data_IF_760160702141
#
_entry.id   IF_760160702141
#
_cell.length_a   1.000
_cell.length_b   1.000
_cell.length_c   1.000
_cell.angle_alpha   90.00
_cell.angle_beta   90.00
_cell.angle_gamma   90.00
#
_symmetry.space_group_name_H-M   'P 1'
#
loop_
_entity.id
_entity.type
_entity.pdbx_description
1 polymer ?
#
# COMPACT_ATOMS: atom_id res chain seq x y z
N UNK A 1 -2.67 24.70 18.84
CA UNK A 1 -2.04 23.69 18.48
C UNK A 1 -1.16 23.25 19.17
N UNK A 2 -0.21 21.99 19.78
CA UNK A 2 0.33 21.13 20.76
C UNK A 2 1.78 21.08 20.01
N UNK A 3 2.39 21.95 20.72
CA UNK A 3 4.00 22.48 20.37
C UNK A 3 4.91 21.41 21.68
N UNK A 4 5.36 20.53 21.16
CA UNK A 4 6.48 19.49 22.08
C UNK A 4 6.86 18.79 21.32
N UNK A 5 8.29 18.16 21.73
CA UNK A 5 9.11 17.38 21.12
C UNK A 5 9.23 16.15 22.10
N UNK A 6 9.57 14.81 21.13
CA UNK A 6 9.43 13.43 22.01
C UNK A 6 10.97 13.41 22.85
N UNK A 7 11.62 13.93 22.01
CA UNK A 7 13.23 14.19 22.76
C UNK A 7 13.80 14.79 23.55
N UNK A 8 12.52 15.84 24.10
CA UNK A 8 12.74 16.96 24.88
C UNK A 8 12.85 16.78 26.09
N UNK A 9 12.71 16.34 27.51
CA UNK A 9 12.53 16.12 28.57
C UNK A 9 11.54 15.36 28.69
N UNK A 10 11.24 14.01 28.19
CA UNK A 10 10.59 13.23 28.51
C UNK A 10 11.63 11.93 28.64
N UNK A 11 11.16 11.06 29.85
CA UNK A 11 11.58 9.41 29.64
C UNK A 11 10.61 8.57 29.63
N UNK A 12 10.26 7.92 29.22
CA UNK A 12 9.54 7.05 28.86
C UNK A 12 9.49 5.70 29.86
N UNK A 13 8.10 5.17 30.20
CA UNK A 13 8.25 3.76 31.21
C UNK A 13 7.56 3.15 30.38
N UNK A 14 8.31 2.15 31.09
CA UNK A 14 8.14 0.49 30.64
C UNK A 14 8.09 -0.55 31.57
N UNK A 15 7.35 -1.57 31.05
CA UNK A 15 7.25 -2.87 32.17
C UNK A 15 8.25 -3.99 32.05
N UNK A 16 8.93 -4.74 32.64
CA UNK A 16 9.68 -5.72 32.96
C UNK A 16 9.30 -6.83 31.52
N UNK A 17 9.94 -7.05 30.95
CA UNK A 17 9.86 -8.05 29.37
C UNK A 17 9.19 -7.51 28.43
N UNK A 18 9.21 -5.54 28.18
CA UNK A 18 8.94 -5.21 26.80
C UNK A 18 10.22 -4.71 26.12
N UNK A 19 10.86 -4.78 25.37
CA UNK A 19 12.16 -4.56 25.18
C UNK A 19 12.02 -4.02 23.82
N UNK A 20 12.88 -3.34 23.27
CA UNK A 20 13.66 -3.23 21.96
C UNK A 20 13.85 -4.39 21.62
N UNK A 21 15.06 -4.76 22.21
CA UNK A 21 15.56 -5.78 21.97
C UNK A 21 15.97 -6.89 23.12
N UNK A 22 16.11 -8.12 22.77
CA UNK A 22 16.25 -9.44 23.21
C UNK A 22 17.78 -10.35 23.09
N UNK A 23 18.46 -10.01 23.45
CA UNK A 23 20.31 -10.35 22.88
C UNK A 23 19.99 -9.99 21.76
N UNK A 24 20.76 -10.82 20.53
CA UNK A 24 20.74 -10.76 19.38
C UNK A 24 19.04 -9.88 18.13
N UNK A 25 18.36 -10.34 19.12
CA UNK A 25 17.21 -9.90 18.45
C UNK A 25 16.75 -9.14 18.64
N UNK A 26 16.50 -8.10 17.71
CA UNK A 26 15.91 -6.75 17.47
C UNK A 26 14.45 -6.65 17.35
N UNK A 27 13.29 -6.56 18.06
CA UNK A 27 11.99 -6.44 17.47
C UNK A 27 11.29 -5.28 16.39
N UNK A 28 11.94 -4.09 16.30
CA UNK A 28 11.63 -3.30 15.51
C UNK A 28 11.96 -3.77 13.81
N UNK A 29 13.19 -4.26 13.82
CA UNK A 29 13.72 -5.04 12.68
C UNK A 29 12.91 -5.99 12.09
N UNK A 30 12.31 -7.39 13.30
CA UNK A 30 11.23 -8.35 12.82
C UNK A 30 10.08 -7.96 12.88
N UNK A 31 9.65 -6.86 13.24
CA UNK A 31 8.34 -6.14 12.90
C UNK A 31 8.18 -5.64 11.77
N UNK A 32 8.90 -5.25 11.39
CA UNK A 32 9.14 -4.70 9.84
C UNK A 32 9.54 -5.42 8.62
N UNK A 33 10.24 -6.83 9.03
CA UNK A 33 10.34 -7.77 7.78
C UNK A 33 8.85 -8.46 7.87
N UNK A 34 8.33 -9.03 9.06
CA UNK A 34 7.11 -9.58 9.00
C UNK A 34 6.07 -8.86 8.57
N UNK A 35 5.98 -7.44 8.81
CA UNK A 35 5.49 -6.81 7.69
C UNK A 35 5.16 -6.75 6.08
N UNK A 36 6.57 -6.44 5.74
CA UNK A 36 7.17 -6.95 4.31
C UNK A 36 6.52 -8.14 4.01
N UNK A 37 7.02 -9.11 4.56
CA UNK A 37 5.91 -10.39 4.54
C UNK A 37 4.72 -10.52 3.88
N UNK A 38 3.97 -9.99 4.63
CA UNK A 38 2.56 -9.92 4.44
C UNK A 38 2.20 -9.21 3.50
N UNK A 39 2.63 -7.75 3.06
CA UNK A 39 2.12 -7.44 2.12
C UNK A 39 2.57 -8.04 0.87
N UNK A 40 3.45 -8.81 0.63
CA UNK A 40 4.26 -9.55 -0.41
C UNK A 40 3.51 -10.69 -0.32
N UNK A 41 2.98 -11.71 0.05
CA UNK A 41 1.81 -12.49 0.40
C UNK A 41 0.53 -12.67 0.06
N UNK A 42 0.43 -11.10 0.54
CA UNK A 42 -1.24 -10.55 -0.18
C UNK A 42 -1.36 -10.35 -1.87
N UNK A 43 0.02 -9.41 -1.70
CA UNK A 43 0.24 -9.29 -3.19
C UNK A 43 0.33 -10.08 -3.97
N UNK A 44 0.56 -11.13 -3.52
CA UNK A 44 1.05 -12.95 -4.34
C UNK A 44 -0.69 -13.47 -4.51
N UNK A 45 -1.36 -13.59 -3.62
CA UNK A 45 -2.62 -13.58 -3.62
C UNK A 45 -3.65 -12.64 -4.60
N UNK A 46 -3.79 -11.52 -4.49
CA UNK A 46 -4.21 -10.62 -5.66
C UNK A 46 -3.85 -11.07 -6.73
N UNK A 47 -2.57 -10.94 -6.95
CA UNK A 47 -1.96 -11.76 -8.78
C UNK A 47 -2.46 -13.03 -8.76
N UNK A 48 -2.75 -13.98 -7.90
CA UNK A 48 -3.08 -15.09 -8.31
C UNK A 48 -4.95 -14.55 -8.70
N UNK A 49 -5.44 -14.31 -7.65
CA UNK A 49 -6.73 -13.85 -8.24
C UNK A 49 -6.95 -13.34 -9.23
N UNK A 50 -6.28 -12.54 -9.75
CA UNK A 50 -6.30 -11.51 -11.45
C UNK A 50 -5.71 -12.41 -12.76
N UNK A 51 -5.11 -13.50 -11.96
CA UNK A 51 -4.61 -14.04 -13.24
C UNK A 51 -3.22 -13.54 -14.11
N UNK A 52 -2.42 -13.00 -12.66
CA UNK A 52 -0.94 -12.29 -13.24
C UNK A 52 0.02 -13.27 -12.76
N UNK A 53 0.83 -13.37 -13.80
CA UNK A 53 2.27 -14.41 -13.20
C UNK A 53 2.66 -13.99 -12.10
N UNK A 54 3.19 -15.58 -11.63
CA UNK A 54 4.38 -15.34 -10.47
C UNK A 54 5.37 -14.49 -10.53
N UNK A 55 5.86 -14.91 -12.06
CA UNK A 55 7.57 -14.63 -12.02
C UNK A 55 7.03 -12.70 -11.88
N UNK A 56 6.39 -12.42 -12.37
CA UNK A 56 6.70 -10.95 -12.11
C UNK A 56 6.11 -10.40 -11.16
N UNK A 57 5.99 -11.08 -9.88
CA UNK A 57 5.50 -10.63 -8.54
C UNK A 57 7.13 -10.66 -7.74
N UNK A 58 8.23 -11.95 -8.48
CA UNK A 58 9.54 -12.79 -8.19
C UNK A 58 10.59 -11.07 -8.54
N UNK A 59 10.38 -10.96 -9.76
CA UNK A 59 11.19 -10.14 -10.56
C UNK A 59 10.71 -8.76 -10.06
N UNK A 60 9.69 -8.47 -9.29
CA UNK A 60 9.33 -6.69 -8.91
C UNK A 60 10.05 -6.78 -7.43
N UNK A 61 9.95 -7.99 -6.50
CA UNK A 61 10.68 -8.34 -5.51
C UNK A 61 11.81 -7.73 -5.33
N UNK A 62 12.61 -8.96 -6.16
CA UNK A 62 14.19 -9.15 -6.19
C UNK A 62 15.10 -7.66 -7.25
N UNK A 63 14.16 -6.96 -7.37
CA UNK A 63 14.83 -5.62 -7.86
C UNK A 63 14.74 -4.30 -6.94
N UNK A 64 13.34 -4.18 -6.43
CA UNK A 64 12.00 -3.11 -5.48
C UNK A 64 12.72 -2.96 -4.15
N UNK A 65 12.90 -4.25 -3.69
CA UNK A 65 13.42 -4.51 -2.29
C UNK A 65 14.61 -3.81 -2.18
N UNK A 66 15.63 -4.44 -2.83
CA UNK A 66 16.83 -4.18 -2.58
C UNK A 66 17.71 -2.37 -3.05
N UNK A 67 17.07 -1.95 -3.80
CA UNK A 67 16.95 -0.57 -4.50
C UNK A 67 16.08 0.53 -3.68
N UNK A 68 15.30 -0.47 -2.54
CA UNK A 68 14.24 0.89 -1.85
C UNK A 68 15.60 0.81 -0.71
N UNK A 69 16.25 -0.50 -0.46
CA UNK A 69 17.43 -0.54 1.17
C UNK A 69 18.44 0.51 0.65
N UNK A 70 19.11 0.52 -0.43
CA UNK A 70 20.01 1.04 -1.25
C UNK A 70 19.54 2.71 -1.04
N UNK A 71 18.44 3.05 -1.51
CA UNK A 71 18.22 4.78 -1.64
C UNK A 71 17.75 4.72 -0.22
N UNK A 72 17.12 3.91 0.50
CA UNK A 72 16.54 4.39 1.97
C UNK A 72 18.30 4.96 2.90
N UNK A 73 19.06 4.05 2.46
CA UNK A 73 20.56 4.62 3.14
C UNK A 73 21.06 5.67 2.45
N UNK A 74 21.57 5.95 0.61
CA UNK A 74 22.08 6.93 0.16
C UNK A 74 21.33 8.21 0.71
N UNK A 75 19.93 8.26 0.94
CA UNK A 75 18.95 9.56 1.47
C UNK A 75 19.27 9.83 2.52
N UNK A 76 19.37 8.96 3.45
CA UNK A 76 19.34 9.21 4.94
C UNK A 76 20.66 9.56 5.33
N UNK A 77 22.17 9.37 4.80
CA UNK A 77 23.22 9.63 4.78
C UNK A 77 23.56 10.66 4.37
N UNK A 78 22.78 11.32 3.42
CA UNK A 78 23.13 12.70 2.57
C UNK A 78 22.31 13.62 3.40
N UNK A 79 21.00 13.57 3.86
CA UNK A 79 20.22 14.67 4.11
C UNK A 79 20.94 15.13 5.81
N UNK A 80 22.17 14.94 6.55
CA UNK A 80 22.24 15.23 7.55
C UNK A 80 23.30 15.70 7.53
N UNK A 81 22.74 17.49 7.88
CA UNK A 81 23.95 18.39 7.85
C UNK A 81 24.44 18.92 6.99
N UNK A 82 25.15 17.83 6.19
CA UNK A 82 26.38 17.82 4.89
C UNK A 82 26.45 16.30 4.50
N UNK A 83 27.15 16.57 2.98
CA UNK A 83 26.86 15.12 3.25
C UNK A 83 28.52 14.49 3.71
N UNK A 84 28.42 13.59 4.72
CA UNK A 84 29.11 12.57 5.35
C UNK A 84 29.21 12.98 6.81
N UNK A 85 28.55 14.34 7.06
CA UNK A 85 29.10 14.31 8.46
C UNK A 85 28.11 13.72 9.66
N UNK A 86 26.82 13.06 9.36
CA UNK A 86 25.71 12.30 10.34
C UNK A 86 26.01 11.29 10.30
N UNK A 87 27.04 10.44 9.80
CA UNK A 87 27.64 8.96 9.78
C UNK A 87 29.23 8.62 9.93
N UNK A 88 29.88 9.88 10.73
CA UNK A 88 30.87 10.32 11.22
C UNK A 88 31.84 10.41 10.26
N UNK A 89 32.05 11.33 9.36
CA UNK A 89 32.67 11.06 7.99
C UNK A 89 32.66 10.48 6.55
N UNK A 90 31.41 9.48 6.79
CA UNK A 90 31.69 8.65 5.86
C UNK A 90 31.78 8.76 4.11
N UNK A 91 32.80 8.44 3.86
CA UNK A 91 33.01 8.39 2.32
C UNK A 91 32.18 8.05 0.76
N UNK A 92 31.99 8.52 -0.24
CA UNK A 92 31.32 7.89 -0.88
C UNK A 92 30.83 6.44 -0.72
N UNK A 93 31.30 5.59 -0.82
CA UNK A 93 31.36 3.98 -0.51
C UNK A 93 30.13 3.86 0.50
N UNK A 94 30.20 4.81 2.06
CA UNK A 94 29.46 4.66 2.71
C UNK A 94 28.14 5.22 2.83
N UNK A 95 28.11 5.95 1.90
CA UNK A 95 26.44 5.95 1.17
C UNK A 95 25.69 4.74 1.06
N UNK A 96 26.29 3.58 0.73
CA UNK A 96 25.35 2.46 0.19
C UNK A 96 25.35 1.28 1.10
N UNK A 97 25.92 1.67 2.44
CA UNK A 97 25.91 1.18 3.17
C UNK A 97 24.69 0.59 4.20
N UNK A 98 24.10 -0.02 4.04
CA UNK A 98 22.05 -0.21 4.44
C UNK A 98 22.05 -0.49 5.55
N UNK A 99 23.51 -1.75 5.91
CA UNK A 99 23.41 -2.43 7.35
C UNK A 99 24.39 -1.02 8.68
N UNK A 100 24.46 -0.01 7.92
CA UNK A 100 24.81 1.24 9.03
C UNK A 100 23.55 1.65 9.24
N UNK A 101 23.38 2.42 10.43
CA UNK A 101 22.19 3.29 10.76
C UNK A 101 22.60 5.24 9.93
N UNK A 102 21.55 5.13 10.16
CA UNK A 102 21.39 6.83 8.85
C UNK A 102 20.19 6.49 7.50
N UNK A 103 19.42 5.53 7.90
CA UNK A 103 18.61 5.42 7.06
C UNK A 103 17.45 6.39 6.68
N UNK A 104 16.96 6.95 5.42
CA UNK A 104 15.71 8.41 4.91
C UNK A 104 14.55 6.73 4.92
N UNK A 105 13.35 7.47 4.85
CA UNK A 105 11.99 6.70 4.73
C UNK A 105 12.01 7.15 2.95
N UNK A 106 12.01 8.49 2.95
CA UNK A 106 11.74 9.11 1.96
C UNK A 106 12.49 8.51 0.71
N UNK A 107 13.70 8.38 1.31
CA UNK A 107 14.83 7.31 0.19
C UNK A 107 14.50 6.29 -0.47
N UNK A 108 14.07 5.49 0.26
CA UNK A 108 13.31 4.28 0.38
C UNK A 108 12.49 4.05 -0.39
N UNK A 109 11.29 4.68 -0.35
CA UNK A 109 9.95 5.07 -1.09
C UNK A 109 10.13 5.48 -2.41
N UNK A 110 11.13 6.79 -2.89
CA UNK A 110 11.38 7.13 -3.87
C UNK A 110 12.53 5.92 -4.87
N UNK A 111 13.08 5.42 -4.44
CA UNK A 111 14.28 4.74 -4.85
C UNK A 111 13.07 2.96 -5.44
N UNK A 112 12.33 2.64 -4.52
CA UNK A 112 11.45 1.90 -4.72
C UNK A 112 10.43 1.92 -5.84
N UNK A 113 9.90 3.09 -5.67
CA UNK A 113 8.71 3.79 -6.58
C UNK A 113 9.27 3.61 -8.29
N UNK A 114 10.75 4.25 -8.32
CA UNK A 114 10.77 4.32 -9.23
C UNK A 114 11.65 2.98 -10.36
N UNK A 115 12.51 2.33 -9.41
CA UNK A 115 12.36 0.74 -9.87
C UNK A 115 11.17 -0.09 -9.83
N UNK A 116 9.86 0.35 -9.24
CA UNK A 116 8.83 -0.43 -9.80
C UNK A 116 7.93 -0.05 -10.72
N UNK A 117 7.86 1.07 -11.25
CA UNK A 117 8.09 1.67 -12.57
C UNK A 117 8.72 0.87 -13.40
N UNK A 118 10.12 1.28 -13.50
CA UNK A 118 10.80 0.64 -14.41
C UNK A 118 10.32 -1.06 -14.84
N UNK A 119 10.56 -1.53 -13.68
CA UNK A 119 10.41 -3.21 -13.68
C UNK A 119 8.94 -3.59 -13.90
N UNK A 120 8.10 -3.22 -13.80
CA UNK A 120 6.99 -3.62 -14.79
C UNK A 120 6.44 -2.66 -15.66
N UNK A 121 6.81 -1.51 -15.84
CA UNK A 121 6.57 -1.05 -17.41
C UNK A 121 7.43 -1.90 -18.20
N UNK A 122 8.64 -3.17 -17.93
CA UNK A 122 9.21 -3.43 -19.06
C UNK A 122 8.18 -4.53 -19.04
N UNK A 123 8.10 -5.62 -17.91
CA UNK A 123 7.06 -6.87 -17.77
C UNK A 123 6.11 -6.74 -18.81
N UNK A 124 5.03 -5.41 -17.80
CA UNK A 124 4.18 -4.88 -18.44
C UNK A 124 3.73 -4.89 -19.91
N UNK A 125 4.82 -4.58 -20.81
CA UNK A 125 4.88 -4.46 -22.51
C UNK A 125 5.52 -5.60 -22.85
N UNK A 126 5.95 -6.40 -22.42
CA UNK A 126 6.13 -8.09 -22.71
C UNK A 126 4.64 -9.01 -22.43
N UNK A 127 4.26 -9.18 -21.10
CA UNK A 127 3.07 -9.43 -20.90
C UNK A 127 2.00 -9.10 -21.14
N UNK A 128 1.72 -7.89 -21.60
CA UNK A 128 0.68 -6.93 -22.42
C UNK A 128 -0.49 -6.70 -20.99
N UNK A 129 0.67 -6.74 -19.86
CA UNK A 129 -0.24 -6.43 -18.51
C UNK A 129 -0.07 -4.93 -18.32
N UNK A 130 -1.24 -4.24 -17.95
CA UNK A 130 -1.40 -2.74 -17.98
C UNK A 130 -0.43 -2.54 -16.39
N UNK A 131 0.53 -1.38 -16.03
CA UNK A 131 1.39 -1.00 -15.13
C UNK A 131 0.46 -0.34 -13.50
N UNK A 132 -0.84 0.07 -14.09
CA UNK A 132 -2.55 0.03 -13.00
C UNK A 132 -2.60 -1.46 -12.43
N UNK A 133 -2.77 -2.17 -13.05
CA UNK A 133 -2.95 -3.44 -12.81
C UNK A 133 -2.19 -3.84 -11.77
N UNK A 134 -0.90 -3.74 -11.71
CA UNK A 134 0.39 -4.05 -11.18
C UNK A 134 0.37 -3.06 -9.77
N UNK A 135 -0.07 -2.31 -10.01
CA UNK A 135 -0.26 -0.74 -9.16
C UNK A 135 -1.33 -1.31 -8.04
N UNK A 136 -2.56 -2.14 -8.37
CA UNK A 136 -3.20 -2.06 -7.77
C UNK A 136 -3.77 -3.25 -6.86
N UNK A 137 -2.60 -4.47 -7.34
CA UNK A 137 -2.73 -5.27 -7.06
C UNK A 137 -1.39 -5.31 -5.85
N UNK A 138 -0.35 -4.40 -5.52
CA UNK A 138 0.61 -4.30 -4.79
C UNK A 138 0.20 -3.04 -3.84
N UNK A 139 0.65 -1.95 -4.14
CA UNK A 139 0.11 -0.76 -2.89
C UNK A 139 -0.58 -0.71 -2.64
N UNK A 140 -1.65 -1.09 -2.57
CA UNK A 140 -2.47 -0.98 -1.35
C UNK A 140 -1.70 -1.99 0.01
N UNK A 141 -1.29 -3.19 -0.46
CA UNK A 141 -0.77 -4.02 0.63
C UNK A 141 0.19 -3.25 1.33
N UNK A 142 1.35 -2.49 0.92
CA UNK A 142 1.83 -1.43 1.80
C UNK A 142 1.72 -1.15 3.49
N UNK A 143 0.23 -1.07 3.14
CA UNK A 143 -0.54 -0.50 4.55
C UNK A 143 -0.20 -1.78 5.70
N UNK A 144 -0.32 -3.42 4.92
CA UNK A 144 -0.23 -4.10 6.06
C UNK A 144 1.05 -4.40 6.30
N UNK A 145 2.60 -3.72 5.38
CA UNK A 145 3.54 -3.51 6.05
C UNK A 145 3.49 -2.31 6.99
N UNK A 146 2.84 -1.43 7.06
CA UNK A 146 3.13 -0.48 8.13
C UNK A 146 2.63 -0.97 9.15
N UNK A 147 0.76 -1.61 9.14
CA UNK A 147 -0.03 -1.69 10.36
C UNK A 147 1.27 -2.94 11.01
N UNK A 148 2.21 -3.70 11.01
CA UNK A 148 2.82 -4.74 11.60
C UNK A 148 4.09 -3.90 12.05
N UNK A 149 4.54 -2.81 11.25
CA UNK A 149 5.94 -2.20 11.84
C UNK A 149 5.61 -1.63 12.31
N UNK A 150 4.52 -0.36 12.52
CA UNK A 150 3.96 0.35 14.05
C UNK A 150 4.29 -0.64 15.30
N UNK A 151 3.71 -1.86 15.14
CA UNK A 151 4.65 -2.10 16.91
C UNK A 151 6.16 -2.81 17.35
N UNK A 152 6.87 -2.12 16.14
CA UNK A 152 8.59 -1.68 16.02
C UNK A 152 8.57 -0.50 16.90
N UNK A 153 7.58 0.28 16.73
CA UNK A 153 7.87 1.45 17.08
C UNK A 153 7.51 1.40 18.64
N UNK A 154 6.36 0.61 19.69
CA UNK A 154 5.89 0.49 20.59
C UNK A 154 7.15 -0.54 21.42
N UNK A 155 7.74 -1.56 21.01
CA UNK A 155 8.69 -2.27 21.73
C UNK A 155 10.03 -1.48 21.72
N UNK A 156 10.37 -0.26 20.60
CA UNK A 156 11.84 0.66 21.07
C UNK A 156 10.76 1.85 21.75
N UNK A 157 9.46 1.98 22.35
CA UNK A 157 9.03 3.30 23.04
C UNK A 157 9.41 4.26 22.57
N UNK A 158 9.13 4.68 21.42
CA UNK A 158 9.51 5.73 20.24
C UNK A 158 8.28 5.80 19.52
N UNK A 159 8.02 7.29 19.09
CA UNK A 159 6.84 7.93 18.22
C UNK A 159 5.12 7.71 19.01
N UNK A 160 5.21 8.42 19.95
CA UNK A 160 4.03 8.27 21.16
C UNK A 160 3.31 9.65 20.50
N UNK A 161 2.33 9.83 21.10
CA UNK A 161 1.61 11.23 20.63
C UNK A 161 1.70 12.23 22.14
N UNK A 162 1.23 13.43 22.00
CA UNK A 162 0.73 14.04 22.71
C UNK A 162 0.44 14.10 24.52
N UNK A 163 0.97 13.85 25.64
CA UNK A 163 0.30 13.67 26.61
C UNK A 163 -1.56 14.10 26.73
N UNK A 164 -1.96 13.11 27.12
CA UNK A 164 -3.87 13.16 27.24
C UNK A 164 -4.61 13.29 28.24
N UNK A 165 -3.28 12.77 29.34
CA UNK A 165 -3.85 12.74 30.78
C UNK A 165 -3.08 12.60 32.10
N UNK A 166 -2.67 13.17 32.75
CA UNK A 166 -1.67 13.78 34.39
C UNK A 166 -2.77 12.49 35.18
N UNK A 167 -1.07 11.80 35.43
CA UNK A 167 -1.53 10.67 36.30
C UNK A 167 -0.75 10.63 37.54
N UNK A 168 -0.48 11.76 37.76
CA UNK A 168 0.68 11.78 39.50
C UNK A 168 1.68 12.54 39.01
N UNK A 169 2.91 12.50 40.20
CA UNK A 169 4.09 13.03 40.38
C UNK A 169 4.33 11.93 41.00
N UNK A 170 6.32 12.04 40.32
CA UNK A 170 7.39 10.90 40.96
C UNK A 170 8.36 11.79 40.98
N UNK A 171 9.61 11.51 41.89
CA UNK A 171 10.84 11.75 42.30
C UNK A 171 11.14 10.76 41.63
N UNK A 172 10.51 9.77 41.13
CA UNK A 172 11.62 8.60 40.63
C UNK A 172 12.16 8.50 39.24
N UNK A 173 13.51 9.09 38.82
CA UNK A 173 14.31 9.16 37.36
C UNK A 173 14.93 8.06 37.03
N UNK A 174 15.20 6.62 37.84
CA UNK A 174 16.08 6.06 37.52
C UNK A 174 15.67 5.29 36.43
N UNK A 175 16.58 5.23 35.38
CA UNK A 175 16.49 4.11 33.75
C UNK A 175 17.08 3.02 34.59
N UNK A 176 16.58 2.18 33.75
CA UNK A 176 16.83 0.40 34.05
C UNK A 176 17.64 0.71 32.49
N UNK A 177 18.39 -0.72 32.92
CA UNK A 177 19.41 -1.18 31.99
C UNK A 177 18.87 -0.77 30.31
N UNK A 178 17.73 -0.71 29.80
CA UNK A 178 17.14 -0.39 28.34
C UNK A 178 16.60 1.08 28.23
N UNK A 179 17.07 1.79 29.64
CA UNK A 179 17.06 3.30 28.80
C UNK A 179 15.75 3.89 29.57
N UNK A 180 14.67 2.98 30.16
CA UNK A 180 13.32 3.52 30.67
C UNK A 180 13.11 3.06 32.17
N UNK A 181 11.69 3.98 32.53
CA UNK A 181 11.91 4.16 34.35
C UNK A 181 10.46 2.90 34.44
N UNK A 182 10.60 1.88 35.33
CA UNK A 182 9.85 0.72 35.43
C UNK A 182 8.15 1.19 35.98
N UNK A 183 7.05 1.15 34.98
CA UNK A 183 6.53 1.89 35.69
C UNK A 183 5.64 1.70 37.03
N UNK A 184 6.51 0.86 37.87
CA UNK A 184 5.72 0.36 38.93
C UNK A 184 6.76 0.61 40.24
N UNK A 185 7.86 1.50 40.05
CA UNK A 185 9.03 2.02 40.33
C UNK A 185 7.99 3.66 40.71
N UNK A 186 7.11 4.32 40.23
CA UNK A 186 6.92 5.56 39.87
C UNK A 186 6.09 6.09 41.27
N UNK A 187 5.96 5.09 42.11
CA UNK A 187 4.86 5.36 43.31
C UNK A 187 3.94 6.02 43.20
N UNK A 188 3.40 5.90 41.86
CA UNK A 188 1.76 6.56 41.75
C UNK A 188 0.79 5.01 41.08
N UNK A 189 -0.34 5.25 41.78
CA UNK A 189 -1.62 4.25 41.93
C UNK A 189 -1.51 3.73 40.39
N UNK A 190 -1.30 2.48 39.61
CA UNK A 190 -1.82 1.86 38.54
C UNK A 190 -3.31 2.04 37.91
N UNK A 191 -3.44 3.01 37.32
CA UNK A 191 -5.08 3.29 37.04
C UNK A 191 -5.47 2.19 35.74
N UNK A 192 -4.61 1.25 35.35
CA UNK A 192 -4.83 0.18 34.45
C UNK A 192 -4.41 -1.39 34.94
N UNK A 193 -3.92 -1.42 36.20
CA UNK A 193 -3.99 -2.72 37.12
C UNK A 193 -5.10 -3.88 36.40
N UNK A 194 -6.28 -3.31 36.35
CA UNK A 194 -7.12 -4.29 36.09
C UNK A 194 -7.61 -4.76 34.11
N UNK A 195 -6.50 -3.85 33.53
CA UNK A 195 -6.91 -3.55 32.08
C UNK A 195 -6.00 -5.09 31.43
N UNK A 196 -7.10 -5.40 30.33
CA UNK A 196 -5.93 -6.42 29.65
C UNK A 196 -5.03 -6.12 28.95
N UNK A 197 -5.34 -4.66 28.54
CA UNK A 197 -4.20 -3.63 27.52
C UNK A 197 -3.35 -2.64 28.78
N UNK A 198 -3.64 -3.07 30.27
CA UNK A 198 -2.70 -2.28 30.97
C UNK A 198 -1.06 -2.11 30.56
N UNK A 199 -0.63 -3.33 30.09
CA UNK A 199 0.81 -2.87 29.47
C UNK A 199 1.00 -2.18 28.81
N UNK A 200 -0.01 -1.61 27.35
CA UNK A 200 0.29 -0.61 26.42
C UNK A 200 0.61 0.34 27.23
N UNK A 201 -0.69 0.75 28.00
CA UNK A 201 -0.66 2.22 28.55
C UNK A 201 0.63 2.57 29.05
N UNK A 202 0.73 1.38 30.26
CA UNK A 202 2.28 1.36 31.24
C UNK A 202 3.52 1.99 30.04
N UNK A 203 3.69 1.22 28.99
CA UNK A 203 4.63 1.17 27.89
C UNK A 203 4.27 2.50 27.04
N UNK A 204 3.12 3.24 27.23
CA UNK A 204 3.26 4.38 26.78
C UNK A 204 3.09 5.61 27.73
N UNK A 205 3.36 5.34 28.56
CA UNK A 205 3.48 6.63 29.81
C UNK A 205 4.60 7.11 29.68
N UNK A 206 5.22 8.50 30.27
CA UNK A 206 6.36 9.29 30.15
C UNK A 206 6.30 10.21 31.80
N UNK A 207 8.11 10.55 32.08
CA UNK A 207 8.03 11.03 33.14
C UNK A 207 8.43 12.15 32.58
N UNK A 208 7.98 13.87 32.69
CA UNK A 208 8.42 15.02 32.44
C UNK A 208 9.56 15.55 33.34
N UNK A 209 10.28 16.00 32.52
CA UNK A 209 11.62 16.10 33.36
C UNK A 209 12.10 18.13 33.36
N UNK A 210 10.86 18.91 32.76
CA UNK A 210 11.57 20.12 31.79
C UNK A 210 10.99 21.05 32.43
N UNK A 211 11.25 22.34 32.54
CA UNK A 211 10.32 23.39 32.63
C UNK A 211 8.94 23.58 32.49
N UNK A 212 8.40 24.12 33.20
CA UNK A 212 6.83 24.47 34.10
C UNK A 212 6.47 24.72 32.66
N UNK A 213 5.19 24.14 31.90
CA UNK A 213 5.01 24.14 30.98
C UNK A 213 3.14 23.54 30.64
N UNK A 214 2.18 24.05 29.42
CA UNK A 214 1.12 23.60 28.72
C UNK A 214 1.23 22.88 27.76
N UNK A 215 0.84 21.44 27.91
CA UNK A 215 0.81 20.72 26.88
C UNK A 215 -0.85 19.96 26.49
N UNK A 216 -1.02 20.55 25.70
CA UNK A 216 -2.37 19.43 25.13
C UNK A 216 -3.61 20.00 26.70
N UNK A 217 -3.63 20.88 27.18
CA UNK A 217 -4.50 21.41 27.95
C UNK A 217 -3.67 20.83 29.69
N UNK A 218 -2.74 20.09 29.58
CA UNK A 218 -1.90 19.40 30.99
C UNK A 218 -1.11 20.25 31.52
N UNK A 219 -1.10 20.98 33.22
CA UNK A 219 0.29 21.14 33.21
C UNK A 219 0.94 20.46 33.59
N UNK A 220 2.35 20.69 33.04
CA UNK A 220 3.57 20.13 33.38
C UNK A 220 4.41 20.40 34.41
N UNK A 221 4.84 19.87 35.30
CA UNK A 221 5.78 20.51 36.38
C UNK A 221 7.46 19.08 36.11
N UNK A 222 8.47 19.18 36.66
CA UNK A 222 9.43 18.59 36.91
C UNK A 222 8.93 17.50 37.41
N UNK A 223 8.75 15.79 37.61
CA UNK A 223 8.27 14.79 37.68
C UNK A 223 6.72 14.23 37.66
N UNK A 224 6.35 15.17 36.80
CA UNK A 224 4.93 14.98 36.58
C UNK A 224 4.76 13.80 35.29
N UNK A 225 4.37 12.50 35.70
CA UNK A 225 4.11 11.45 35.16
C UNK A 225 2.25 11.36 34.26
N UNK A 226 2.54 11.76 32.95
CA UNK A 226 1.77 11.57 31.72
C UNK A 226 1.41 10.17 31.05
N UNK A 227 0.06 10.26 30.63
CA UNK A 227 0.15 9.24 29.70
C UNK A 227 0.19 9.84 28.58
N UNK A 228 0.62 9.11 27.54
CA UNK A 228 0.82 9.92 26.29
C UNK A 228 -0.10 8.85 25.49
N UNK A 229 -0.49 9.59 24.09
CA UNK A 229 -1.46 8.89 23.73
C UNK A 229 -0.64 8.05 22.74
N UNK A 230 -1.24 6.62 22.78
CA UNK A 230 -0.39 5.29 21.83
C UNK A 230 -0.28 5.55 20.32
N UNK A 231 -0.01 6.33 19.87
CA UNK A 231 0.14 6.66 18.24
C UNK A 231 -0.13 5.84 17.44
N UNK A 232 0.68 4.92 17.63
CA UNK A 232 1.65 3.59 17.11
C UNK A 232 0.38 2.77 17.02
N UNK A 233 -0.49 2.79 17.91
CA UNK A 233 -1.94 1.68 18.08
C UNK A 233 -2.81 2.37 17.14
N UNK A 234 -3.11 3.41 17.74
CA UNK A 234 -4.20 4.03 16.51
C UNK A 234 -4.00 3.95 15.15
N UNK A 235 -2.77 4.61 14.80
CA UNK A 235 -1.97 3.87 13.30
C UNK A 235 -2.42 2.44 13.01
N UNK A 236 -1.71 2.10 13.47
CA UNK A 236 -2.02 0.65 12.93
C UNK A 236 -3.28 0.21 13.23
N UNK A 237 -4.11 0.55 13.39
CA UNK A 237 -5.79 0.15 13.33
C UNK A 237 -6.11 0.86 12.49
N UNK A 238 -6.30 2.15 12.08
CA UNK A 238 -6.17 3.16 11.30
C UNK A 238 -6.15 2.76 9.66
N UNK A 239 -4.78 2.64 9.67
CA UNK A 239 -3.85 2.17 8.51
C UNK A 239 -4.58 0.63 8.34
N UNK A 240 -4.85 -0.25 9.09
CA UNK A 240 -5.69 -1.58 8.77
C UNK A 240 -7.30 -1.80 8.12
N UNK A 241 -7.90 -0.39 8.88
CA UNK A 241 -9.36 -0.23 8.43
C UNK A 241 -8.85 0.48 7.22
N UNK A 242 -8.04 1.21 6.59
CA UNK A 242 -8.41 2.15 5.62
C UNK A 242 -7.75 0.68 4.39
N UNK A 243 -6.57 -0.22 5.01
CA UNK A 243 -6.19 -1.73 3.54
C UNK A 243 -7.60 -2.42 3.88
N UNK A 244 -8.45 -2.73 4.59
CA UNK A 244 -10.06 -3.63 4.69
C UNK A 244 -10.69 -2.71 3.56
N UNK A 245 -10.64 -1.11 3.62
CA UNK A 245 -11.53 -0.30 2.80
C UNK A 245 -10.98 -0.40 1.00
N UNK A 246 -10.11 -0.28 1.10
CA UNK A 246 -9.29 -0.30 -0.48
C UNK A 246 -9.17 -1.75 -1.05
N UNK A 247 -9.07 -2.53 -0.33
CA UNK A 247 -8.80 -3.92 -0.42
C UNK A 247 -10.57 -4.74 -0.89
N UNK A 248 -11.14 -4.65 -0.36
CA UNK A 248 -12.30 -5.46 -0.13
C UNK A 248 -13.78 -4.09 -0.10
N UNK A 249 -13.65 -2.98 0.09
CA UNK A 249 -15.15 -2.48 0.02
C UNK A 249 -14.66 -1.69 -1.58
N UNK A 250 -14.21 -0.87 -1.88
CA UNK A 250 -13.87 -0.04 -3.05
C UNK A 250 -13.91 -0.87 -4.61
N UNK A 251 -13.03 -2.38 -4.45
CA UNK A 251 -13.20 -3.08 -5.75
C UNK A 251 -14.60 -3.33 -5.80
N UNK A 252 -15.48 -3.97 -4.88
CA UNK A 252 -16.86 -4.54 -5.00
C UNK A 252 -18.30 -3.37 -4.70
N UNK A 253 -17.84 -1.74 -4.64
CA UNK A 253 -18.92 -1.27 -4.62
C UNK A 253 -19.37 -1.22 -5.61
N UNK A 254 -19.37 -1.17 -6.96
CA UNK A 254 -20.14 -1.23 -8.65
C UNK A 254 -20.67 -2.36 -8.28
N UNK A 255 -20.02 -3.57 -7.90
CA UNK A 255 -21.01 -5.17 -7.64
C UNK A 255 -21.84 -4.86 -6.55
N UNK A 256 -22.41 -3.74 -5.39
CA UNK A 256 -23.71 -4.19 -4.84
C UNK A 256 -24.27 -3.24 -5.46
N UNK A 257 -23.45 -1.91 -5.93
CA UNK A 257 -25.17 -1.22 -6.55
C UNK A 257 -25.21 -0.93 -7.58
N UNK A 258 -24.50 -1.60 -8.93
CA UNK A 258 -24.48 -1.69 -10.05
C UNK A 258 -25.34 -2.79 -10.53
N UNK A 259 -25.61 -2.85 -12.39
CA UNK A 259 -26.66 -3.91 -12.38
C UNK A 259 -26.42 -4.94 -12.46
N UNK A 260 -27.13 -6.19 -12.16
CA UNK A 260 -26.80 -7.18 -11.65
C UNK A 260 -26.14 -8.12 -13.17
N UNK A 261 -25.65 -9.18 -13.51
CA UNK A 261 -25.73 -10.01 -14.18
C UNK A 261 -26.68 -10.61 -14.59
N UNK A 262 -27.56 -11.77 -13.37
CA UNK A 262 -28.92 -12.44 -13.31
C UNK A 262 -29.90 -11.32 -13.47
N UNK A 263 -29.80 -10.06 -13.88
CA UNK A 263 -30.89 -9.30 -13.85
C UNK A 263 -30.90 -8.98 -15.33
N UNK A 264 -29.54 -8.51 -16.18
CA UNK A 264 -29.67 -8.18 -17.30
C UNK A 264 -30.02 -9.18 -18.27
N UNK A 265 -28.80 -10.69 -17.89
CA UNK A 265 -28.93 -11.30 -18.75
C UNK A 265 -29.55 -12.98 -18.22
N UNK A 266 -30.81 -12.78 -18.19
CA UNK A 266 -31.72 -13.83 -16.71
C UNK A 266 -31.84 -15.18 -17.44
N UNK A 267 -31.32 -15.22 -18.49
CA UNK A 267 -31.27 -16.83 -19.39
C UNK A 267 -29.97 -17.33 -19.49
N UNK A 268 -28.72 -16.34 -19.29
CA UNK A 268 -27.63 -16.60 -19.40
C UNK A 268 -26.87 -17.22 -18.04
N UNK A 269 -27.07 -16.28 -16.99
CA UNK A 269 -27.07 -16.06 -15.29
C UNK A 269 -27.99 -16.10 -14.56
N UNK A 270 -28.03 -17.15 -13.66
CA UNK A 270 -29.02 -17.44 -12.49
C UNK A 270 -28.64 -16.99 -11.71
N UNK A 271 -29.53 -16.62 -10.80
CA UNK A 271 -28.84 -16.00 -9.10
C UNK A 271 -28.58 -17.11 -8.78
N UNK A 272 -27.41 -17.28 -7.44
CA UNK A 272 -26.95 -18.18 -6.89
C UNK A 272 -25.87 -17.70 -5.66
N UNK A 273 -25.98 -18.81 -4.75
CA UNK A 273 -25.19 -18.55 -3.54
C UNK A 273 -24.02 -18.22 -3.51
N UNK A 274 -22.99 -18.70 -4.88
CA UNK A 274 -21.89 -18.18 -5.06
C UNK A 274 -21.96 -17.24 -6.56
N UNK A 275 -22.15 -15.65 -5.69
CA UNK A 275 -22.27 -14.14 -6.92
C UNK A 275 -21.15 -14.13 -7.49
N UNK A 276 -19.88 -14.29 -6.81
CA UNK A 276 -18.76 -13.67 -7.26
C UNK A 276 -18.00 -14.74 -8.65
N UNK A 277 -18.53 -15.79 -8.59
CA UNK A 277 -18.20 -17.06 -10.14
C UNK A 277 -19.10 -16.32 -10.89
N UNK A 278 -20.44 -15.80 -10.59
CA UNK A 278 -21.10 -15.67 -12.07
C UNK A 278 -20.60 -14.18 -12.11
N UNK A 279 -20.09 -13.37 -11.59
CA UNK A 279 -19.08 -11.99 -11.87
C UNK A 279 -18.31 -12.15 -12.70
N UNK A 280 -17.31 -13.32 -12.47
CA UNK A 280 -16.11 -13.76 -13.07
C UNK A 280 -16.75 -14.38 -14.44
N UNK A 281 -17.65 -14.58 -14.72
CA UNK A 281 -18.41 -15.58 -15.75
C UNK A 281 -18.62 -13.94 -16.61
N UNK A 282 -19.64 -13.70 -16.45
CA UNK A 282 -20.27 -12.38 -17.18
C UNK A 282 -19.38 -11.44 -17.18
N UNK A 283 -18.46 -10.84 -16.49
CA UNK A 283 -17.83 -9.85 -16.83
C UNK A 283 -16.00 -10.10 -17.57
N UNK A 284 -15.87 -11.35 -16.92
CA UNK A 284 -14.06 -11.48 -16.98
C UNK A 284 -14.44 -12.35 -17.99
N UNK A 285 -14.90 -13.79 -18.43
CA UNK A 285 -15.17 -14.58 -19.34
C UNK A 285 -15.58 -14.72 -20.31
N UNK A 286 -16.71 -14.07 -20.26
CA UNK A 286 -17.93 -13.87 -21.65
C UNK A 286 -17.05 -12.51 -22.51
N UNK A 287 -17.29 -12.74 -23.69
CA UNK A 287 -17.13 -12.00 -25.00
C UNK A 287 -18.15 -11.76 -25.90
N UNK A 288 -18.91 -10.75 -25.93
CA UNK A 288 -20.25 -10.42 -26.41
C UNK A 288 -18.86 -10.05 -27.81
N UNK A 289 -19.48 -11.17 -28.81
CA UNK A 289 -19.35 -11.18 -30.35
C UNK A 289 -19.62 -10.19 -31.12
N UNK A 290 -21.47 -9.67 -30.52
CA UNK A 290 -21.72 -8.64 -31.21
C UNK A 290 -20.92 -7.12 -31.01
N UNK A 291 -20.83 -6.89 -29.70
CA UNK A 291 -19.98 -6.28 -29.31
C UNK A 291 -18.84 -5.79 -30.03
N UNK A 292 -18.00 -6.85 -29.92
CA UNK A 292 -16.53 -6.95 -30.92
C UNK A 292 -16.68 -6.58 -32.29
N UNK A 293 -17.97 -7.35 -32.88
CA UNK A 293 -18.13 -6.97 -34.34
C UNK A 293 -18.62 -5.17 -34.34
N UNK A 294 -19.28 -4.81 -33.84
CA UNK A 294 -19.36 -3.72 -33.39
C UNK A 294 -18.10 -2.43 -33.77
N UNK A 295 -16.94 -3.18 -32.56
CA UNK A 295 -15.71 -1.98 -32.12
C UNK A 295 -15.30 -2.63 -33.89
N UNK A 296 -15.11 -3.39 -34.35
CA UNK A 296 -14.12 -3.72 -35.57
C UNK A 296 -14.94 -2.97 -37.09
N UNK A 297 -16.32 -2.64 -36.64
CA UNK A 297 -16.71 -1.72 -37.79
C UNK A 297 -16.48 -0.37 -37.60
N UNK A 298 -16.32 0.17 -35.84
CA UNK A 298 -15.49 1.35 -35.55
C UNK A 298 -14.45 1.71 -36.02
N UNK A 299 -13.62 0.29 -36.19
CA UNK A 299 -12.15 0.41 -36.07
C UNK A 299 -11.92 0.92 -37.96
N UNK A 300 -12.67 0.10 -38.26
CA UNK A 300 -12.60 0.31 -39.94
C UNK A 300 -12.77 1.83 -41.00
N UNK A 301 -13.88 2.54 -39.96
CA UNK A 301 -14.58 3.47 -40.91
C UNK A 301 -14.03 5.09 -39.86
N UNK A 302 -13.66 4.68 -38.85
CA UNK A 302 -13.44 5.99 -38.01
C UNK A 302 -12.87 5.77 -37.42
N UNK A 303 -11.01 5.02 -37.45
CA UNK A 303 -10.68 5.17 -35.89
C UNK A 303 -9.51 6.07 -36.38
N UNK A 304 -9.15 6.29 -37.67
CA UNK A 304 -8.18 7.14 -37.91
C UNK A 304 -8.00 8.64 -37.95
N UNK A 305 -9.57 8.69 -37.71
CA UNK A 305 -9.94 10.37 -37.59
C UNK A 305 -10.08 10.24 -36.42
N UNK A 306 -10.72 9.87 -35.20
CA UNK A 306 -11.20 9.76 -34.13
C UNK A 306 -10.17 10.29 -33.10
N UNK A 307 -10.21 11.01 -32.25
CA UNK A 307 -9.14 11.61 -31.29
C UNK A 307 -8.85 9.89 -30.11
N UNK A 308 -7.88 10.30 -29.67
CA UNK A 308 -7.55 8.87 -28.21
C UNK A 308 -8.35 8.92 -27.50
N UNK A 309 -8.99 9.69 -27.12
CA UNK A 309 -10.34 9.59 -25.97
C UNK A 309 -11.83 8.64 -26.86
N UNK A 310 -12.18 9.10 -28.00
CA UNK A 310 -13.38 8.36 -28.61
C UNK A 310 -12.60 7.30 -28.67
N UNK A 311 -11.59 6.40 -29.18
CA UNK A 311 -11.09 5.88 -29.57
C UNK A 311 -11.17 4.70 -28.21
N UNK A 312 -10.22 5.38 -27.17
CA UNK A 312 -10.43 4.66 -25.66
C UNK A 312 -12.01 4.41 -25.75
N UNK A 313 -13.21 5.30 -25.62
CA UNK A 313 -14.38 5.28 -25.20
C UNK A 313 -15.27 3.96 -25.89
N UNK A 314 -14.83 4.21 -27.38
CA UNK A 314 -15.76 2.60 -27.86
C UNK A 314 -14.97 1.37 -27.90
N UNK A 315 -13.56 1.28 -27.23
CA UNK A 315 -12.99 -0.22 -26.93
C UNK A 315 -13.31 -0.26 -25.44
N UNK A 316 -13.58 0.59 -24.51
CA UNK A 316 -13.90 0.43 -23.10
C UNK A 316 -15.28 -0.19 -22.91
N UNK A 317 -16.75 0.39 -23.84
CA UNK A 317 -17.80 0.02 -24.21
C UNK A 317 -17.91 -0.88 -24.41
N UNK A 318 -17.33 -1.51 -25.65
CA UNK A 318 -17.01 -2.89 -26.91
C UNK A 318 -16.36 -3.99 -25.35
N UNK A 319 -15.97 -3.56 -24.50
CA UNK A 319 -15.94 -4.62 -23.09
C UNK A 319 -16.37 -4.36 -22.38
N UNK A 320 -17.57 -3.88 -22.18
CA UNK A 320 -18.68 -3.60 -21.12
C UNK A 320 -19.56 -3.39 -21.81
N UNK A 321 -20.09 -4.00 -23.32
CA UNK A 321 -21.82 -3.65 -23.48
C UNK A 321 -22.65 -3.57 -22.38
N UNK A 322 -22.67 -4.23 -21.45
CA UNK A 322 -24.32 -4.32 -20.33
C UNK A 322 -23.77 -3.17 -19.79
N UNK A 323 -23.39 -2.16 -19.35
CA UNK A 323 -22.69 -1.42 -18.51
C UNK A 323 -22.25 -1.46 -16.56
N UNK A 324 -21.90 -2.23 -16.73
CA UNK A 324 -21.42 -3.04 -15.59
C UNK A 324 -20.86 -1.91 -14.54
N UNK A 325 -21.25 -1.53 -13.76
CA UNK A 325 -20.35 -0.82 -13.07
C UNK A 325 -18.82 -1.57 -11.91
N UNK A 326 -17.67 -0.82 -12.20
CA UNK A 326 -16.62 -1.50 -12.08
C UNK A 326 -15.49 -0.78 -11.97
N UNK A 327 -14.90 -1.02 -10.99
CA UNK A 327 -13.75 0.07 -10.17
C UNK A 327 -11.99 -0.43 -11.51
N UNK A 328 -12.36 0.40 -12.31
CA UNK A 328 -11.25 0.75 -13.12
C UNK A 328 -9.89 0.55 -12.53
N UNK A 329 -9.18 -0.22 -13.49
CA UNK A 329 -7.32 -0.16 -13.05
C UNK A 329 -6.52 0.99 -12.63
N UNK A 330 -6.04 0.92 -11.80
CA UNK A 330 -5.28 2.39 -11.05
C UNK A 330 -6.24 3.18 -9.47
N UNK A 331 -7.25 2.37 -9.46
CA UNK A 331 -8.32 3.14 -8.55
C UNK A 331 -8.13 2.60 -7.39
N UNK A 332 -7.54 1.57 -6.92
CA UNK A 332 -7.09 0.69 -5.70
C UNK A 332 -5.68 1.33 -5.01
N UNK A 333 -5.26 1.70 -6.08
CA UNK A 333 -3.54 2.55 -5.82
C UNK A 333 -3.91 4.05 -5.38
N UNK A 334 -4.60 4.63 -6.07
CA UNK A 334 -5.31 5.93 -5.83
C UNK A 334 -5.86 6.10 -4.83
N UNK A 335 -6.58 5.54 -4.41
CA UNK A 335 -7.41 5.15 -2.99
C UNK A 335 -6.43 4.84 -1.30
N UNK A 336 -4.96 3.86 -1.86
CA UNK A 336 -4.17 4.00 -0.68
C UNK A 336 -4.01 5.19 -1.09
N UNK A 337 -3.06 5.85 -1.94
CA UNK A 337 -2.95 7.19 -1.51
C UNK A 337 -3.63 8.25 -0.87
N UNK A 338 -4.86 8.32 -0.88
CA UNK A 338 -5.78 8.99 -0.49
C UNK A 338 -5.89 8.78 1.27
N UNK A 339 -6.22 7.53 0.87
CA UNK A 339 -6.57 6.85 3.16
C UNK A 339 -5.28 6.65 3.68
N UNK A 340 -4.40 6.91 3.07
CA UNK A 340 -2.60 6.87 4.12
C UNK A 340 -2.66 8.14 4.55
N UNK A 341 -2.61 9.27 3.31
CA UNK A 341 -2.72 10.38 3.89
C UNK A 341 -3.65 11.09 4.64
N UNK A 342 -4.77 10.53 4.40
CA UNK A 342 -5.59 11.23 5.36
C UNK A 342 -5.51 10.43 6.91
N UNK A 343 -5.02 9.47 7.05
CA UNK A 343 -4.41 8.45 8.44
C UNK A 343 -3.78 9.54 8.78
N UNK A 344 -2.51 9.46 7.89
CA UNK A 344 -1.33 10.33 7.85
C UNK A 344 -1.35 12.00 8.70
N UNK A 345 -2.59 12.57 7.79
CA UNK A 345 -3.06 13.88 8.00
C UNK A 345 -3.30 14.61 9.79
N UNK A 346 -4.80 12.99 10.52
CA UNK A 346 -5.41 13.37 11.56
C UNK A 346 -4.12 13.21 12.64
N UNK A 347 -3.55 11.91 12.52
CA UNK A 347 -2.22 11.43 13.86
C UNK A 347 -1.47 12.63 13.39
N UNK A 348 -0.85 13.52 12.59
CA UNK A 348 -0.14 14.40 12.47
C UNK A 348 -0.10 15.88 13.58
N UNK A 349 -1.26 16.25 13.54
CA UNK A 349 -2.03 17.19 14.50
C UNK A 349 -1.82 16.58 16.71
N UNK A 350 -1.38 15.50 16.40
CA UNK A 350 -1.45 15.13 17.82
C UNK A 350 0.34 15.02 17.98
N UNK A 351 0.67 14.62 16.71
CA UNK A 351 2.40 14.08 16.97
C UNK A 351 3.63 15.67 17.70
N UNK A 352 4.13 14.88 18.23
CA UNK A 352 5.46 15.79 18.28
C UNK A 352 6.32 16.13 17.08
N UNK A 353 6.71 17.50 17.22
CA UNK A 353 7.05 18.49 16.39
C UNK A 353 8.65 17.65 15.33
N UNK A 354 9.10 16.87 16.48
CA UNK A 354 10.75 16.51 15.89
C UNK A 354 9.93 14.92 14.95
N UNK A 355 8.52 14.44 14.87
CA UNK A 355 7.91 13.03 14.40
C UNK A 355 7.12 13.26 13.00
N UNK A 356 6.87 15.33 12.56
CA UNK A 356 6.26 15.35 11.66
C UNK A 356 7.09 14.71 10.20
N UNK A 357 6.15 15.00 9.16
CA UNK A 357 6.16 14.74 8.03
C UNK A 357 7.44 15.82 7.63
N UNK A 358 7.20 17.20 7.52
CA UNK A 358 8.26 18.15 7.72
C UNK A 358 8.45 18.11 9.50
N UNK A 359 9.26 17.91 9.50
CA UNK A 359 9.92 18.17 10.78
C UNK A 359 10.05 19.59 11.33
N UNK A 360 9.74 20.08 12.72
CA UNK A 360 9.58 21.43 13.19
C UNK A 360 8.45 22.13 12.35
N UNK A 361 7.78 21.52 11.39
CA UNK A 361 6.96 22.85 10.20
C UNK A 361 5.79 22.08 10.60
N UNK A 362 4.57 22.17 11.60
CA UNK A 362 3.53 21.40 12.02
C UNK A 362 2.69 22.16 10.58
N UNK A 363 2.43 23.61 10.35
CA UNK A 363 1.40 24.32 9.04
C UNK A 363 2.18 23.30 7.46
N UNK A 364 3.63 23.80 7.15
CA UNK A 364 3.67 23.24 6.04
C UNK A 364 3.78 21.05 6.16
N UNK A 365 3.85 20.99 6.62
CA UNK A 365 3.95 18.96 7.51
C UNK A 365 1.82 19.05 6.90
N UNK A 366 0.90 19.52 7.56
CA UNK A 366 -0.20 19.63 7.46
C UNK A 366 -0.46 19.99 5.68
N UNK A 367 -0.19 21.13 5.47
CA UNK A 367 -0.47 21.46 3.97
C UNK A 367 0.08 20.59 2.77
N UNK A 368 1.26 19.35 3.12
CA UNK A 368 1.86 18.83 2.00
C UNK A 368 0.95 17.76 2.26
N UNK A 369 0.43 16.88 3.14
CA UNK A 369 -0.16 16.26 3.49
C UNK A 369 -1.54 15.96 3.04
N UNK A 370 -2.16 17.37 3.40
CA UNK A 370 -3.40 17.53 2.40
C UNK A 370 -3.28 17.91 0.65
N UNK A 371 -2.37 18.16 0.20
CA UNK A 371 -1.98 18.70 -1.07
C UNK A 371 -2.18 16.89 -1.53
N UNK A 372 -1.09 16.22 -1.07
CA UNK A 372 -0.92 14.98 -1.05
C UNK A 372 -2.17 13.88 -1.48
N UNK A 373 -3.38 13.79 0.06
CA UNK A 373 -4.30 13.35 -0.04
C UNK A 373 -5.12 13.72 -0.90
N UNK A 374 -5.59 15.15 -1.13
CA UNK A 374 -6.09 15.56 -2.43
C UNK A 374 -5.98 14.94 -3.58
N UNK A 375 -4.13 14.61 -4.09
CA UNK A 375 -3.90 14.22 -5.36
C UNK A 375 -4.38 12.79 -5.62
N UNK A 376 -4.69 12.39 -4.64
CA UNK A 376 -4.77 10.86 -4.08
C UNK A 376 -6.68 10.37 -4.67
N UNK A 377 -7.24 11.97 -4.46
CA UNK A 377 -8.59 11.84 -4.40
C UNK A 377 -9.05 11.95 -6.00
N UNK A 378 -8.08 13.00 -6.51
CA UNK A 378 -8.36 13.64 -8.01
C UNK A 378 -8.21 12.14 -8.94
N UNK A 379 -7.13 11.15 -8.62
CA UNK A 379 -6.47 9.84 -8.77
C UNK A 379 -7.43 8.68 -8.82
N UNK A 380 -8.24 9.03 -7.71
CA UNK A 380 -9.28 7.76 -7.94
C UNK A 380 -10.47 8.39 -8.93
N UNK A 381 -10.68 9.64 -9.07
CA UNK A 381 -11.57 10.20 -10.50
C UNK A 381 -11.40 9.88 -11.32
N UNK A 382 -9.82 9.73 -11.84
CA UNK A 382 -9.14 10.37 -13.06
C UNK A 382 -8.97 9.32 -13.80
N UNK A 383 -8.75 7.84 -12.41
CA UNK A 383 -8.60 6.01 -12.60
C UNK A 383 -10.24 5.72 -13.26
N UNK A 384 -11.06 6.15 -12.50
CA UNK A 384 -12.38 6.35 -13.13
C UNK A 384 -12.81 6.56 -14.49
N UNK A 385 -12.44 7.73 -14.71
CA UNK A 385 -12.99 8.80 -16.27
C UNK A 385 -12.12 9.03 -16.98
N UNK A 386 -10.87 9.48 -17.03
CA UNK A 386 -10.17 10.01 -17.81
C UNK A 386 -9.29 8.85 -18.30
N UNK A 387 -7.88 9.00 -17.36
CA UNK A 387 -6.67 7.91 -17.64
C UNK A 387 -7.45 6.35 -18.53
N UNK A 388 -8.53 5.72 -17.98
CA UNK A 388 -9.32 4.97 -19.07
C UNK A 388 -9.22 5.09 -20.64
N UNK A 389 -10.04 6.07 -20.82
CA UNK A 389 -10.16 6.45 -22.27
C UNK A 389 -8.52 6.97 -22.98
N UNK A 390 -7.91 7.15 -22.45
CA UNK A 390 -6.47 7.48 -23.04
C UNK A 390 -5.76 6.29 -23.24
N UNK A 391 -5.79 5.25 -21.85
CA UNK A 391 -4.42 4.46 -21.96
C UNK A 391 -4.43 3.19 -22.42
N UNK A 392 -6.33 2.69 -22.52
CA UNK A 392 -6.64 1.52 -22.96
C UNK A 392 -6.67 1.00 -24.10
N UNK A 393 -5.89 -0.05 -24.86
CA UNK A 393 -5.39 -0.85 -25.58
C UNK A 393 -6.06 -2.03 -25.78
N UNK A 394 -6.17 -2.63 -27.49
CA UNK A 394 -6.42 -4.30 -27.49
C UNK A 394 -5.67 -5.12 -27.51
N UNK A 395 -6.19 -6.32 -26.57
CA UNK A 395 -5.05 -7.26 -26.27
C UNK A 395 -4.19 -7.25 -24.52
N UNK A 396 -4.69 -6.02 -24.03
CA UNK A 396 -4.12 -5.54 -22.93
C UNK A 396 -4.88 -6.12 -21.88
N UNK A 397 -4.28 -6.49 -20.61
CA UNK A 397 -5.43 -6.77 -19.21
C UNK A 397 -4.98 -5.19 -18.62
N UNK A 398 -6.33 -4.59 -18.00
CA UNK A 398 -6.58 -3.99 -17.17
C UNK A 398 -7.38 -4.64 -16.23
N UNK A 399 -8.32 -4.28 -15.30
CA UNK A 399 -9.72 -5.03 -15.00
C UNK A 399 -10.37 -6.27 -14.91
N UNK A 400 -9.63 -6.74 -16.26
CA UNK A 400 -9.68 -7.85 -17.35
C UNK A 400 -8.76 -7.73 -18.81
N UNK A 401 -9.11 -8.86 -19.18
CA UNK A 401 -8.56 -9.25 -20.50
C UNK A 401 -9.24 -8.37 -21.48
N UNK A 402 -8.97 -6.95 -22.22
CA UNK A 402 -9.65 -6.63 -23.17
C UNK A 402 -9.12 -7.56 -24.80
N UNK A 403 -10.13 -7.93 -25.33
CA UNK A 403 -10.31 -8.22 -26.71
C UNK A 403 -9.13 -7.93 -27.64
N UNK A 404 -9.25 -8.79 -28.57
CA UNK A 404 -8.06 -8.59 -29.77
C UNK A 404 -8.68 -8.47 -30.96
N UNK A 405 -9.05 -7.50 -31.91
CA UNK A 405 -9.39 -7.74 -33.57
C UNK A 405 -7.93 -8.46 -34.58
N UNK A 406 -8.67 -9.44 -35.17
CA UNK A 406 -7.88 -9.68 -36.41
C UNK A 406 -7.53 -8.60 -37.28
N UNK A 407 -6.39 -7.98 -37.43
CA UNK A 407 -6.05 -7.64 -38.79
C UNK A 407 -5.46 -8.37 -39.74
N UNK A 408 -5.61 -9.44 -40.70
CA UNK A 408 -4.34 -10.18 -41.72
C UNK A 408 -4.74 -10.03 -42.92
N UNK A 409 -4.41 -8.99 -43.73
CA UNK A 409 -4.68 -8.81 -44.93
C UNK A 409 -4.24 -9.48 -45.64
N UNK A 410 -5.68 -10.52 -46.68
CA UNK A 410 -5.00 -11.66 -47.31
C UNK A 410 -5.90 -13.09 -47.27
N UNK A 411 -6.74 -13.10 -46.25
CA UNK A 411 -7.45 -14.45 -46.21
C UNK A 411 -9.29 -14.63 -46.54
N UNK A 412 -9.45 -15.53 -46.69
CA UNK A 412 -10.91 -15.79 -47.54
C UNK A 412 -11.61 -14.95 -46.11
N UNK A 413 -13.45 -14.80 -46.92
CA UNK A 413 -14.21 -13.82 -46.03
C UNK A 413 -14.99 -15.03 -44.89
N UNK A 414 -14.34 -16.12 -45.15
CA UNK A 414 -14.94 -17.20 -43.96
C UNK A 414 -13.84 -17.24 -42.76
N UNK A 415 -12.69 -16.28 -42.95
CA UNK A 415 -11.96 -16.73 -41.39
C UNK A 415 -11.66 -15.19 -40.84
N UNK A 416 -12.81 -14.16 -41.21
CA UNK A 416 -12.85 -12.69 -40.63
C UNK A 416 -13.13 -12.34 -38.99
N UNK A 417 -13.69 -13.26 -38.62
CA UNK A 417 -14.30 -12.68 -37.18
C UNK A 417 -13.83 -14.08 -36.26
N UNK A 418 -12.57 -13.61 -35.50
CA UNK A 418 -11.97 -14.61 -34.42
C UNK A 418 -11.46 -13.74 -33.03
N UNK A 419 -11.93 -12.84 -32.71
CA UNK A 419 -11.70 -12.10 -31.40
C UNK A 419 -11.44 -13.77 -30.43
N UNK A 420 -10.09 -13.51 -30.16
CA UNK A 420 -9.35 -14.40 -29.24
C UNK A 420 -8.94 -13.38 -27.68
N UNK A 421 -9.47 -14.00 -26.73
CA UNK A 421 -8.61 -13.18 -25.38
C UNK A 421 -7.30 -13.96 -25.00
N UNK A 422 -6.55 -12.64 -24.94
CA UNK A 422 -5.39 -12.90 -24.48
C UNK A 422 -5.22 -13.31 -23.11
N UNK A 423 -5.43 -14.49 -22.92
CA UNK A 423 -4.87 -15.37 -21.73
C UNK A 423 -3.73 -15.44 -21.90
N UNK A 424 -2.72 -14.90 -21.48
CA UNK A 424 -0.54 -15.25 -21.56
C UNK A 424 -0.36 -14.48 -20.14
N UNK A 425 0.24 -15.32 -19.30
CA UNK A 425 0.90 -16.14 -19.60
C UNK A 425 0.64 -17.57 -18.87
N UNK A 426 -0.01 -18.49 -19.53
CA UNK A 426 0.37 -19.64 -18.89
C UNK A 426 1.92 -20.42 -19.27
N UNK A 427 2.71 -20.42 -18.38
CA UNK A 427 3.71 -21.49 -18.72
C UNK A 427 4.13 -22.12 -19.86
N UNK A 428 4.64 -21.73 -20.96
CA UNK A 428 5.14 -22.39 -21.97
C UNK A 428 5.63 -23.83 -21.99
N UNK A 429 5.87 -23.79 -20.51
CA UNK A 429 6.48 -24.83 -20.06
C UNK A 429 5.47 -26.42 -19.66
N UNK A 430 4.51 -25.74 -19.30
CA UNK A 430 3.41 -26.95 -18.28
C UNK A 430 2.54 -27.14 -19.96
N UNK A 431 2.17 -26.49 -20.53
CA UNK A 431 1.68 -26.76 -22.11
C UNK A 431 2.02 -27.56 -22.56
N UNK A 432 3.45 -27.49 -22.92
CA UNK A 432 4.30 -28.14 -23.35
C UNK A 432 4.92 -29.98 -23.07
N UNK A 433 4.97 -29.62 -21.58
CA UNK A 433 5.06 -30.78 -20.97
C UNK A 433 3.59 -31.77 -20.97
N UNK A 434 2.38 -30.95 -20.63
CA UNK A 434 0.79 -31.63 -21.37
C UNK A 434 1.54 -32.63 -23.16
N UNK A 435 1.31 -31.45 -23.26
CA UNK A 435 1.57 -31.98 -25.16
C UNK A 435 2.33 -33.13 -25.31
N UNK A 436 3.49 -33.29 -24.33
CA UNK A 436 4.42 -34.30 -24.42
C UNK A 436 4.26 -35.37 -23.82
N UNK A 437 3.39 -35.18 -22.61
CA UNK A 437 2.81 -36.54 -21.80
C UNK A 437 1.53 -36.76 -22.76
N UNK A 438 0.65 -36.08 -23.47
CA UNK A 438 -0.41 -36.58 -24.62
C UNK A 438 0.11 -37.39 -25.71
N UNK A 439 1.26 -36.91 -26.14
CA UNK A 439 2.03 -37.24 -27.35
C UNK A 439 2.72 -38.55 -27.07
N UNK A 440 2.92 -39.07 -25.51
CA UNK A 440 3.72 -40.21 -25.14
C UNK A 440 2.67 -40.89 -25.11
N UNK A 441 1.53 -40.88 -24.30
CA UNK A 441 0.15 -41.94 -24.56
C UNK A 441 -0.41 -41.93 -25.91
N UNK A 442 -0.39 -41.06 -26.56
CA UNK A 442 -0.71 -41.73 -28.16
C UNK A 442 0.20 -42.89 -28.86
N UNK A 443 1.30 -42.78 -28.56
CA UNK A 443 2.54 -43.73 -28.58
C UNK A 443 2.73 -44.94 -28.21
N UNK A 444 1.91 -45.36 -27.03
CA UNK A 444 1.64 -46.56 -26.55
C UNK A 444 0.15 -47.30 -26.71
#
# INVERSE_FOLDING_TARGET
>A
MINWKEGDNWTFTGTPGIHGDYGGFHVYAFTMTLGMILAILYSFYKFRKRDLSFDSLIWGVLFIVPVSLFGASVFGKLNANGPGENAGGVGFWGLFAFWEAGMSIHGGVYAGLIMGLVVFGIIGRKTKVSLWTYMDAIIPNILLGQVVGRWGNFFNHELVGAPIRLLGHTNSFGKNQWGFIDFNSLGIPDPWANSPLGWIWKNTSAVYDGPETWINGIHLEPGAVCQMLPIFLIESLALLAVWLLVTFLIPNIGKWFGPKPWKVEPTKYQKSWRTSSIWAKAFINDVDSLAVNNYQVYKNNNYEDDGRWERGRHLINANNPHGYWITKAGCEASAYFFGWNLVRFVLELSRPDDHLFIMYDKPLSLALIGVSAFIGLIGMVLTQIVIPQLTRREGWVYEKPYFVTNMNEGGHESDQLKATKVIQPKSNKAQKALEKMQKRELNK
#
